data_IF_050145228815
#
_entry.id   IF_050145228815
#
_cell.length_a   1.000
_cell.length_b   1.000
_cell.length_c   1.000
_cell.angle_alpha   90.00
_cell.angle_beta   90.00
_cell.angle_gamma   90.00
#
_symmetry.space_group_name_H-M   'P 1'
#
loop_
_entity.id
_entity.type
_entity.pdbx_description
1 polymer ?
#
# COMPACT_ATOMS: atom_id res chain seq x y z
N UNK A 1 -8.31 9.71 3.87
CA UNK A 1 -7.19 10.94 3.67
C UNK A 1 -7.75 11.29 2.42
N UNK A 2 -7.63 12.80 2.33
CA UNK A 2 -7.64 13.66 0.71
C UNK A 2 -6.35 14.38 0.59
N UNK A 3 -5.64 14.30 -0.40
CA UNK A 3 -4.73 14.44 -0.51
C UNK A 3 -4.52 15.61 -2.03
N UNK A 4 -4.21 17.00 -1.80
CA UNK A 4 -3.89 17.83 -3.10
C UNK A 4 -2.68 17.83 -3.47
N UNK A 5 -1.98 17.55 -4.66
CA UNK A 5 -1.04 17.15 -5.14
C UNK A 5 -0.49 18.49 -6.56
N UNK A 6 0.07 19.47 -6.14
CA UNK A 6 0.48 20.54 -6.74
C UNK A 6 1.78 19.86 -7.65
N UNK A 7 2.32 19.23 -8.79
CA UNK A 7 3.30 19.93 -9.97
C UNK A 7 3.54 21.31 -9.67
N UNK A 8 4.83 21.66 -8.90
CA UNK A 8 4.98 23.41 -9.10
C UNK A 8 5.43 23.73 -10.98
N UNK A 9 5.22 24.39 -11.00
CA UNK A 9 5.31 25.76 -12.25
C UNK A 9 4.46 25.00 -13.41
N UNK A 10 4.72 25.58 -14.37
CA UNK A 10 3.53 25.37 -15.83
C UNK A 10 4.54 24.53 -16.83
N UNK A 11 4.04 23.81 -18.04
CA UNK A 11 4.66 23.63 -18.60
C UNK A 11 5.48 23.96 -19.05
N UNK A 12 4.92 25.37 -19.81
CA UNK A 12 5.25 26.51 -20.72
C UNK A 12 4.80 28.03 -20.25
N UNK A 13 4.96 28.89 -21.22
CA UNK A 13 4.32 30.61 -20.45
C UNK A 13 5.16 30.85 -18.85
N UNK A 14 4.33 31.52 -18.51
CA UNK A 14 4.57 31.90 -17.30
C UNK A 14 4.77 31.37 -16.27
N UNK A 15 5.81 31.28 -15.36
CA UNK A 15 5.72 30.38 -14.32
C UNK A 15 6.32 29.16 -14.44
N UNK A 16 7.42 29.14 -15.59
CA UNK A 16 7.93 27.77 -15.73
C UNK A 16 8.61 26.98 -15.16
N UNK A 17 9.20 28.06 -13.85
CA UNK A 17 10.20 27.18 -13.34
C UNK A 17 11.95 27.45 -13.85
N UNK A 18 12.99 26.47 -12.89
CA UNK A 18 14.08 26.93 -12.99
C UNK A 18 14.95 25.74 -14.18
N UNK A 19 15.50 26.17 -14.92
CA UNK A 19 16.34 25.31 -16.28
C UNK A 19 17.73 25.18 -15.45
N UNK A 20 18.39 23.78 -15.33
CA UNK A 20 19.46 23.70 -14.76
C UNK A 20 20.10 22.37 -15.37
N UNK A 21 20.57 21.78 -15.15
CA UNK A 21 20.85 20.25 -15.39
C UNK A 21 19.57 19.57 -15.77
N UNK A 22 18.82 19.62 -14.99
CA UNK A 22 17.57 19.26 -15.37
C UNK A 22 16.50 20.20 -15.49
N UNK A 23 15.26 20.23 -16.26
CA UNK A 23 14.02 20.99 -16.12
C UNK A 23 13.22 21.08 -14.90
N UNK A 24 12.74 21.93 -14.09
CA UNK A 24 11.95 21.79 -12.77
C UNK A 24 10.92 21.38 -13.26
N UNK A 25 10.11 22.02 -14.23
CA UNK A 25 8.52 22.05 -14.07
C UNK A 25 8.11 20.37 -14.74
N UNK A 26 9.59 19.90 -15.59
CA UNK A 26 9.24 18.41 -16.33
C UNK A 26 9.35 17.62 -15.11
N UNK A 27 10.32 17.87 -13.93
CA UNK A 27 10.71 16.72 -12.94
C UNK A 27 9.85 16.72 -12.22
N UNK A 28 8.87 17.81 -11.69
CA UNK A 28 7.86 17.84 -10.92
C UNK A 28 6.71 17.45 -10.90
N UNK A 29 6.38 17.17 -12.19
CA UNK A 29 4.96 16.03 -13.20
C UNK A 29 5.83 14.80 -13.20
N UNK A 30 6.75 14.84 -13.09
CA UNK A 30 7.35 12.66 -13.37
C UNK A 30 7.15 12.54 -11.39
N UNK A 31 7.71 13.80 -10.93
CA UNK A 31 7.80 12.96 -9.38
C UNK A 31 6.05 13.12 -8.77
N UNK A 32 5.28 14.34 -8.87
CA UNK A 32 3.99 14.29 -8.50
C UNK A 32 2.89 13.15 -9.34
N UNK A 33 3.17 12.98 -10.58
CA UNK A 33 2.19 12.07 -11.29
C UNK A 33 2.91 10.16 -10.45
N UNK A 34 4.36 10.12 -10.39
CA UNK A 34 4.46 8.63 -9.38
C UNK A 34 3.91 9.07 -7.89
N UNK A 35 3.89 10.19 -7.30
CA UNK A 35 3.48 10.14 -5.81
C UNK A 35 1.76 9.77 -6.07
N UNK A 36 0.79 10.21 -6.86
CA UNK A 36 -0.45 10.59 -7.21
C UNK A 36 -0.63 9.10 -7.40
N UNK A 37 -0.27 8.23 -7.97
CA UNK A 37 -0.17 7.37 -8.31
C UNK A 37 0.08 6.55 -7.09
N UNK A 38 1.04 6.26 -6.54
CA UNK A 38 1.17 5.64 -5.37
C UNK A 38 -0.16 6.26 -4.17
N UNK A 39 -0.61 7.05 -3.95
CA UNK A 39 -1.22 7.77 -2.73
C UNK A 39 -2.94 6.45 -3.43
N UNK A 40 -3.34 6.83 -4.46
CA UNK A 40 -4.22 6.34 -5.82
C UNK A 40 -4.18 4.62 -4.89
N UNK A 41 -3.27 4.41 -5.32
CA UNK A 41 -2.82 2.72 -5.52
C UNK A 41 -2.88 2.17 -3.46
N UNK A 42 -3.13 2.87 -2.92
CA UNK A 42 -3.16 3.37 -1.16
C UNK A 42 -4.42 3.41 -0.61
N UNK A 43 -5.29 3.52 -1.59
CA UNK A 43 -6.73 4.43 -1.33
C UNK A 43 -6.88 5.62 -1.17
N UNK A 44 -5.86 6.11 -1.12
CA UNK A 44 -5.88 7.76 -0.74
C UNK A 44 -6.46 8.37 -2.06
N UNK A 45 -7.75 9.62 -1.54
CA UNK A 45 -7.95 10.35 -2.55
C UNK A 45 -7.76 11.47 -2.91
N UNK A 46 -7.50 11.40 -4.35
CA UNK A 46 -6.08 12.57 -4.63
C UNK A 46 -6.97 13.72 -5.47
N UNK A 47 -6.64 14.70 -5.34
CA UNK A 47 -7.20 15.76 -6.04
C UNK A 47 -5.61 16.45 -6.67
N UNK A 48 -5.74 16.26 -8.55
CA UNK A 48 -4.66 17.04 -8.57
C UNK A 48 -5.26 18.29 -9.12
N UNK A 49 -3.87 18.96 -8.49
CA UNK A 49 -4.36 21.00 -8.35
C UNK A 49 -2.82 21.23 -9.63
N UNK A 50 -2.20 20.51 -10.88
CA UNK A 50 -1.39 21.39 -11.25
C UNK A 50 -1.97 21.89 -12.35
N UNK A 51 -1.51 23.01 -12.48
CA UNK A 51 -1.41 24.09 -13.85
C UNK A 51 -0.51 24.24 -14.86
N UNK A 52 -0.82 23.30 -15.78
CA UNK A 52 0.23 23.25 -17.05
C UNK A 52 0.25 24.81 -17.77
N UNK A 53 -0.76 25.84 -17.73
CA UNK A 53 -0.52 27.14 -18.54
C UNK A 53 -1.32 28.00 -18.01
N UNK A 54 -0.65 29.45 -17.85
CA UNK A 54 -0.95 30.73 -17.10
C UNK A 54 -0.42 31.70 -17.96
N UNK A 55 -1.29 32.82 -18.04
CA UNK A 55 -0.74 33.73 -18.93
C UNK A 55 0.35 35.02 -18.13
N UNK A 56 0.29 34.52 -16.10
CA UNK A 56 0.97 35.06 -15.07
C UNK A 56 1.22 34.10 -14.50
N UNK A 57 2.20 34.32 -13.76
CA UNK A 57 3.05 33.59 -12.26
C UNK A 57 1.51 33.54 -11.23
N UNK A 58 0.68 34.38 -11.32
CA UNK A 58 0.16 35.01 -10.08
C UNK A 58 -1.38 34.05 -10.55
N UNK A 59 -1.78 34.22 -11.73
CA UNK A 59 -2.51 33.32 -11.93
C UNK A 59 -2.56 31.94 -12.05
N UNK A 60 -1.38 31.34 -12.33
CA UNK A 60 -0.83 29.97 -12.19
C UNK A 60 -1.19 29.74 -10.12
N UNK A 61 -0.31 30.50 -9.67
CA UNK A 61 -0.56 30.44 -8.15
C UNK A 61 -2.05 29.99 -7.99
N UNK A 62 -2.77 31.49 -8.16
CA UNK A 62 -3.83 31.68 -7.96
C UNK A 62 -5.31 30.21 -7.95
N UNK A 63 -4.92 30.05 -9.45
CA UNK A 63 -5.86 28.65 -10.02
C UNK A 63 -5.43 27.28 -9.26
N UNK A 64 -4.04 27.16 -8.80
CA UNK A 64 -3.39 26.03 -8.19
C UNK A 64 -4.35 26.11 -6.90
N UNK A 65 -4.06 27.22 -5.92
CA UNK A 65 -4.85 27.08 -4.73
C UNK A 65 -6.61 27.55 -4.95
N UNK A 66 -7.14 27.45 -5.86
CA UNK A 66 -8.55 27.73 -6.26
C UNK A 66 -8.76 25.99 -6.11
N UNK A 67 -8.36 26.07 -7.20
CA UNK A 67 -8.81 24.20 -7.00
C UNK A 67 -8.17 23.15 -5.62
N UNK A 68 -7.29 23.67 -4.96
CA UNK A 68 -7.32 23.28 -3.42
C UNK A 68 -7.91 23.00 -2.43
N UNK A 69 -8.62 24.68 -2.53
CA UNK A 69 -9.47 25.48 -2.04
C UNK A 69 -11.10 24.78 -2.07
N UNK A 70 -11.19 24.54 -2.82
CA UNK A 70 -12.60 23.89 -3.34
C UNK A 70 -12.73 22.71 -2.76
N UNK A 71 -11.98 21.86 -2.06
CA UNK A 71 -11.65 20.68 -1.69
C UNK A 71 -11.63 20.49 -0.37
N UNK A 72 -12.01 19.65 0.55
CA UNK A 72 -12.07 19.36 1.80
C UNK A 72 -10.57 18.71 2.33
N UNK A 73 -9.23 19.22 1.76
CA UNK A 73 -8.19 18.36 1.79
C UNK A 73 -7.83 18.56 3.38
N UNK A 74 -7.16 17.02 3.60
CA UNK A 74 -6.26 16.86 4.55
C UNK A 74 -4.71 17.68 4.20
N UNK A 75 -4.57 17.49 3.44
CA UNK A 75 -2.96 18.19 2.83
C UNK A 75 -2.94 18.98 1.59
N UNK A 76 -2.48 19.71 1.48
CA UNK A 76 -1.68 20.23 -0.04
C UNK A 76 -0.23 19.80 0.06
N UNK A 77 0.13 19.28 -1.04
CA UNK A 77 1.42 19.30 -1.45
C UNK A 77 1.90 19.71 -2.34
N UNK A 78 3.14 20.60 -2.57
CA UNK A 78 3.78 21.35 -3.91
C UNK A 78 4.82 21.14 -3.97
N UNK A 79 5.08 20.29 -5.42
CA UNK A 79 6.84 19.98 -5.57
C UNK A 79 7.60 20.38 -6.26
N UNK A 80 8.30 20.64 -5.96
CA UNK A 80 9.14 21.51 -6.55
C UNK A 80 10.93 20.98 -6.62
N UNK A 81 11.69 21.65 -7.53
CA UNK A 81 13.48 21.65 -7.39
C UNK A 81 13.79 22.76 -7.39
N UNK A 82 14.89 23.04 -6.32
CA UNK A 82 15.22 24.54 -5.92
C UNK A 82 16.57 24.64 -7.16
N UNK A 83 16.69 25.88 -6.72
CA UNK A 83 17.92 26.66 -7.95
C UNK A 83 18.88 27.39 -6.98
N UNK A 84 20.33 27.49 -7.77
CA UNK A 84 21.25 28.82 -6.68
C UNK A 84 22.14 29.43 -7.80
N UNK A 85 21.86 30.39 -7.44
CA UNK A 85 22.93 31.82 -8.50
C UNK A 85 24.04 31.13 -8.83
N UNK A 86 25.00 30.53 -7.81
CA UNK A 86 26.40 29.91 -8.15
C UNK A 86 26.09 28.70 -8.34
N UNK A 87 25.39 27.68 -8.81
CA UNK A 87 25.08 26.20 -8.09
C UNK A 87 25.74 25.66 -7.46
N UNK A 88 25.92 26.11 -6.15
CA UNK A 88 26.15 25.13 -5.17
C UNK A 88 25.52 24.78 -4.02
N UNK A 89 24.26 25.50 -4.31
CA UNK A 89 22.99 24.79 -3.37
C UNK A 89 23.24 23.55 -3.41
N UNK A 90 22.42 22.58 -2.54
CA UNK A 90 22.70 21.15 -2.80
C UNK A 90 21.65 20.82 -1.65
N UNK A 91 20.71 19.85 -1.12
CA UNK A 91 19.82 19.03 -0.50
C UNK A 91 18.65 19.49 -0.60
N UNK A 92 17.44 19.00 0.42
CA UNK A 92 16.35 18.55 0.30
C UNK A 92 15.22 19.72 1.54
N UNK A 93 14.58 19.86 1.62
CA UNK A 93 13.95 21.39 2.06
C UNK A 93 12.62 21.26 1.99
N UNK A 94 11.72 21.45 3.37
CA UNK A 94 10.13 21.68 2.87
C UNK A 94 9.77 23.02 3.75
N UNK A 95 9.05 23.62 3.22
CA UNK A 95 8.33 25.22 3.50
C UNK A 95 6.95 24.55 3.84
N UNK A 96 6.42 24.61 4.99
CA UNK A 96 5.66 25.28 5.88
C UNK A 96 5.52 26.64 6.01
N UNK A 97 3.71 26.66 6.12
CA UNK A 97 3.13 27.63 7.28
C UNK A 97 4.18 28.14 8.13
N UNK A 98 4.52 29.61 8.77
CA UNK A 98 5.41 30.09 9.74
C UNK A 98 6.69 28.84 10.39
N UNK A 99 6.64 27.99 8.97
CA UNK A 99 7.93 26.72 9.18
C UNK A 99 7.70 25.74 10.69
N UNK A 100 5.93 25.72 11.04
CA UNK A 100 5.60 24.43 11.45
C UNK A 100 5.81 23.42 10.95
N UNK A 101 6.80 22.54 12.33
CA UNK A 101 7.40 20.96 12.16
C UNK A 101 6.00 20.08 12.24
N UNK A 102 5.69 20.17 10.94
CA UNK A 102 4.45 19.01 11.09
C UNK A 102 5.07 17.34 10.95
N UNK A 103 5.30 16.35 11.87
CA UNK A 103 5.56 15.15 11.39
C UNK A 103 5.52 15.13 10.08
N UNK A 104 4.86 14.77 9.22
CA UNK A 104 5.11 14.40 7.68
C UNK A 104 6.10 15.29 6.98
N UNK A 105 6.07 16.71 7.38
CA UNK A 105 7.09 17.00 7.15
C UNK A 105 8.70 16.78 7.03
N UNK A 106 8.78 15.96 8.32
CA UNK A 106 9.86 16.06 9.08
C UNK A 106 10.40 15.09 8.21
N UNK A 107 9.43 13.64 8.21
CA UNK A 107 9.68 12.90 7.80
C UNK A 107 9.85 12.71 6.45
N UNK A 108 9.23 13.41 5.71
CA UNK A 108 9.76 14.06 4.08
C UNK A 108 11.33 14.26 3.73
N UNK A 109 11.70 15.22 4.83
CA UNK A 109 12.85 15.57 4.88
C UNK A 109 13.80 14.28 5.04
N UNK A 110 13.51 13.94 6.07
CA UNK A 110 14.74 12.76 6.76
C UNK A 110 14.33 11.25 5.59
N UNK A 111 13.34 11.23 4.70
CA UNK A 111 13.29 10.26 4.15
C UNK A 111 13.84 10.27 2.48
N UNK A 112 14.27 11.48 2.06
CA UNK A 112 14.89 12.28 1.03
C UNK A 112 16.50 12.01 1.63
N UNK A 113 16.65 12.03 2.93
CA UNK A 113 17.99 12.39 3.42
C UNK A 113 18.66 11.17 3.32
N UNK A 114 17.83 10.01 3.73
CA UNK A 114 18.35 8.83 3.68
C UNK A 114 18.61 7.94 2.15
N UNK A 115 17.99 9.03 1.07
CA UNK A 115 18.40 8.78 -0.50
C UNK A 115 19.70 9.32 -0.66
N UNK A 116 20.62 10.02 0.16
CA UNK A 116 22.01 10.66 -0.31
C UNK A 116 21.98 12.57 -0.20
N UNK A 117 20.48 12.75 0.02
CA UNK A 117 20.72 14.41 -0.19
C UNK A 117 20.79 15.00 1.02
N UNK A 118 21.51 15.88 1.11
CA UNK A 118 21.75 16.87 2.26
C UNK A 118 20.52 17.87 2.98
N UNK A 119 19.97 17.28 4.71
CA UNK A 119 18.73 17.54 5.24
C UNK A 119 18.80 18.81 5.28
N UNK A 120 17.88 19.69 4.68
CA UNK A 120 18.28 20.95 5.39
C UNK A 120 17.07 21.50 5.95
N UNK A 121 16.31 20.45 6.25
CA UNK A 121 14.95 20.86 7.22
C UNK A 121 13.88 21.60 6.97
N UNK A 122 12.99 21.85 8.04
CA UNK A 122 11.52 22.25 7.37
C UNK A 122 11.73 23.95 7.44
N UNK A 123 11.29 25.01 6.87
CA UNK A 123 11.48 26.10 6.68
C UNK A 123 10.19 26.88 6.91
N UNK A 124 10.56 28.42 6.99
CA UNK A 124 9.03 29.16 7.06
C UNK A 124 8.51 29.29 5.52
N UNK A 125 7.63 29.29 5.03
CA UNK A 125 7.08 29.40 3.74
C UNK A 125 5.99 30.47 3.65
N UNK A 126 5.84 31.56 4.75
CA UNK A 126 4.90 32.31 4.72
C UNK A 126 4.73 33.27 3.62
N UNK A 127 5.72 33.31 2.56
CA UNK A 127 6.36 34.29 2.10
C UNK A 127 5.69 33.59 0.63
N UNK A 128 5.27 32.20 0.94
CA UNK A 128 5.16 31.42 -0.86
C UNK A 128 3.55 31.33 -0.69
N UNK A 129 3.02 31.87 -2.17
CA UNK A 129 1.61 31.78 -2.09
C UNK A 129 0.76 30.93 -2.05
N UNK A 130 0.44 29.50 -2.42
CA UNK A 130 0.54 28.27 -2.60
C UNK A 130 0.69 27.59 -0.84
N UNK A 131 1.36 28.48 0.09
CA UNK A 131 1.61 27.89 1.23
C UNK A 131 0.25 28.64 2.28
N UNK A 132 0.50 30.01 1.83
CA UNK A 132 0.20 30.97 2.38
C UNK A 132 -1.69 31.40 2.21
N UNK A 133 -1.82 30.70 0.56
CA UNK A 133 -2.75 30.83 0.44
C UNK A 133 -4.52 29.37 0.33
N UNK A 134 -3.46 28.70 0.57
CA UNK A 134 -4.37 27.47 0.88
C UNK A 134 -4.93 27.53 2.49
N UNK A 135 -5.79 26.32 2.58
CA UNK A 135 -6.63 26.50 3.63
C UNK A 135 -6.85 25.39 4.72
N UNK A 136 -6.38 24.14 3.35
CA UNK A 136 -5.78 23.07 4.41
C UNK A 136 -4.18 23.12 4.86
N UNK A 137 -4.03 21.90 5.83
CA UNK A 137 -2.82 21.97 6.12
C UNK A 137 -2.09 21.45 4.68
N UNK A 138 -0.55 22.33 5.01
CA UNK A 138 0.18 22.64 3.29
C UNK A 138 1.52 22.43 3.24
N UNK A 139 2.58 22.32 2.67
CA UNK A 139 3.93 21.95 2.56
C UNK A 139 4.61 22.39 1.01
N UNK A 140 5.68 22.83 0.45
CA UNK A 140 6.00 22.70 -0.18
C UNK A 140 7.21 22.27 -0.31
N UNK A 141 7.44 21.19 -1.10
CA UNK A 141 8.84 20.30 -1.28
C UNK A 141 9.77 20.77 -2.31
N UNK A 142 10.88 20.89 -1.81
CA UNK A 142 12.38 21.60 -2.56
C UNK A 142 12.73 19.81 -2.42
N UNK A 143 12.79 19.21 -3.40
CA UNK A 143 13.38 17.68 -3.64
C UNK A 143 14.73 17.63 -3.25
N UNK A 144 15.48 18.08 -4.03
CA UNK A 144 17.28 18.50 -4.43
C UNK A 144 17.07 20.02 -5.50
N UNK A 145 18.23 20.33 -5.97
CA UNK A 145 18.52 21.68 -6.73
C UNK A 145 19.08 21.06 -7.87
N UNK A 146 17.73 21.66 -9.15
CA UNK A 146 17.95 21.06 -10.69
C UNK A 146 19.44 20.97 -11.37
N UNK A 147 19.82 22.60 -10.70
CA UNK A 147 21.45 22.89 -11.09
C UNK A 147 22.64 22.88 -10.31
N UNK A 148 22.36 21.94 -9.26
CA UNK A 148 23.47 20.90 -8.92
C UNK A 148 24.42 19.98 -9.57
N UNK A 149 24.93 19.42 -9.95
CA UNK A 149 25.20 17.90 -10.07
C UNK A 149 25.31 17.15 -9.38
N UNK A 150 25.88 17.08 -7.98
CA UNK A 150 25.81 16.05 -7.22
C UNK A 150 23.87 16.00 -6.21
N UNK A 151 23.59 16.59 -6.42
CA UNK A 151 21.70 16.87 -6.49
C UNK A 151 21.55 15.36 -7.67
N UNK A 152 21.79 15.79 -8.62
CA UNK A 152 21.23 15.37 -9.49
C UNK A 152 21.52 13.71 -9.97
N UNK A 153 22.72 13.38 -9.46
CA UNK A 153 23.73 11.94 -9.46
C UNK A 153 22.93 11.46 -8.32
N UNK A 154 22.75 12.02 -7.58
CA UNK A 154 21.93 11.45 -5.94
C UNK A 154 20.53 10.91 -6.19
N UNK A 155 19.60 11.69 -7.37
CA UNK A 155 18.67 11.88 -7.75
C UNK A 155 17.70 10.80 -8.56
N UNK A 156 19.14 10.65 -9.58
CA UNK A 156 18.77 9.79 -10.74
C UNK A 156 19.28 8.30 -10.05
N UNK A 157 20.36 8.20 -8.75
CA UNK A 157 20.75 6.81 -8.19
C UNK A 157 19.35 6.26 -7.58
N UNK A 158 19.27 7.16 -6.88
CA UNK A 158 17.93 6.74 -5.81
C UNK A 158 16.69 6.13 -6.58
N UNK A 159 16.97 6.28 -8.10
CA UNK A 159 15.35 5.94 -8.98
C UNK A 159 14.62 6.76 -9.70
N UNK A 160 15.18 8.20 -9.64
CA UNK A 160 14.75 9.33 -10.17
C UNK A 160 13.28 9.62 -9.77
N UNK A 161 12.42 9.57 -10.56
CA UNK A 161 11.23 10.46 -10.17
C UNK A 161 10.10 9.53 -9.00
N UNK A 162 10.37 7.86 -9.48
CA UNK A 162 9.93 7.39 -8.77
C UNK A 162 10.42 7.16 -7.33
N UNK A 163 11.38 7.15 -7.51
CA UNK A 163 12.73 6.97 -6.20
C UNK A 163 12.09 7.78 -4.97
N UNK A 164 11.85 9.33 -5.38
CA UNK A 164 11.47 10.25 -4.42
C UNK A 164 10.00 10.19 -4.53
N UNK A 165 8.89 9.83 -5.50
CA UNK A 165 8.13 10.00 -4.88
C UNK A 165 7.86 8.32 -3.82
N UNK A 166 8.48 7.51 -3.66
CA UNK A 166 8.05 6.49 -2.85
C UNK A 166 8.59 7.21 -1.61
N UNK A 167 9.52 7.72 -1.22
CA UNK A 167 10.33 8.41 -0.39
C UNK A 167 9.50 9.71 0.35
N UNK A 168 8.94 10.51 -0.24
CA UNK A 168 7.59 11.53 0.05
C UNK A 168 6.46 10.83 0.28
N UNK A 169 5.66 9.68 -0.45
CA UNK A 169 4.85 8.87 -0.17
C UNK A 169 4.94 8.30 1.17
N UNK A 170 6.18 7.59 1.64
CA UNK A 170 6.52 7.68 3.13
C UNK A 170 6.60 8.30 4.12
N UNK A 171 6.91 9.51 3.80
CA UNK A 171 6.40 10.33 4.77
C UNK A 171 5.39 11.23 5.09
N UNK A 172 4.02 11.11 4.33
CA UNK A 172 2.79 11.41 4.38
C UNK A 172 2.05 10.44 4.35
N UNK A 173 2.04 9.46 3.80
CA UNK A 173 1.04 7.99 4.18
C UNK A 173 2.17 7.01 5.14
N UNK A 174 1.38 7.34 5.71
CA UNK A 174 1.55 6.55 7.75
C UNK A 174 0.17 5.33 7.58
N UNK A 175 0.71 4.10 7.00
CA UNK A 175 -0.79 2.87 6.89
C UNK A 175 -1.00 2.77 8.34
N UNK A 176 -2.24 3.18 9.25
CA UNK A 176 -2.38 3.04 10.28
C UNK A 176 -2.02 1.85 10.62
N UNK A 177 -0.37 1.95 11.67
CA UNK A 177 -0.08 0.64 12.48
C UNK A 177 -1.32 0.36 13.39
N UNK A 178 -1.59 -0.37 12.99
CA UNK A 178 -1.95 -1.33 14.01
C UNK A 178 -1.16 -1.68 14.93
N UNK A 179 -0.73 -1.17 16.41
CA UNK A 179 0.19 -1.54 17.24
C UNK A 179 0.71 -2.34 17.10
N UNK A 180 1.93 -2.57 16.16
CA UNK A 180 2.99 -3.65 16.46
C UNK A 180 2.49 -4.43 17.34
N UNK A 181 1.39 -5.35 17.57
CA UNK A 181 1.87 -6.69 17.59
C UNK A 181 3.61 -6.96 17.72
N UNK A 182 4.46 -7.35 18.28
CA UNK A 182 5.48 -8.10 17.95
C UNK A 182 4.73 -9.36 17.32
N UNK A 183 5.23 -9.20 15.69
CA UNK A 183 4.82 -10.21 14.71
C UNK A 183 6.07 -11.56 15.82
N UNK A 184 4.80 -12.50 16.38
CA UNK A 184 6.22 -13.68 16.72
C UNK A 184 7.49 -13.68 15.53
N UNK A 185 8.67 -13.94 16.17
CA UNK A 185 9.41 -13.72 14.57
C UNK A 185 9.29 -15.29 14.03
N UNK A 186 8.96 -14.79 12.62
CA UNK A 186 8.30 -16.51 12.27
C UNK A 186 9.38 -17.73 12.36
N UNK A 187 8.96 -18.25 13.23
CA UNK A 187 9.79 -19.55 13.37
C UNK A 187 9.53 -21.15 11.98
N UNK A 188 10.80 -20.11 11.19
CA UNK A 188 10.91 -21.04 9.81
C UNK A 188 11.03 -22.46 9.90
N UNK A 189 10.43 -23.00 11.27
CA UNK A 189 10.59 -24.62 11.44
C UNK A 189 9.79 -24.84 12.73
N UNK A 190 8.24 -24.50 11.94
CA UNK A 190 7.03 -24.65 13.08
C UNK A 190 7.18 -26.37 13.06
N UNK A 191 5.90 -26.43 14.27
CA UNK A 191 4.88 -27.77 14.25
C UNK A 191 4.33 -28.02 12.78
N UNK A 192 3.67 -28.84 12.66
CA UNK A 192 2.47 -29.29 11.46
C UNK A 192 1.00 -27.64 11.93
N UNK A 193 0.89 -28.41 13.01
CA UNK A 193 -0.16 -27.77 14.21
C UNK A 193 -0.16 -26.37 14.03
N UNK A 194 1.29 -25.71 14.43
CA UNK A 194 1.40 -24.46 14.58
C UNK A 194 1.22 -23.87 13.31
N UNK A 195 1.79 -24.43 12.34
CA UNK A 195 1.94 -23.54 10.74
C UNK A 195 0.77 -23.92 10.30
N UNK A 196 -0.14 -25.04 10.47
CA UNK A 196 -2.11 -24.78 9.86
C UNK A 196 -2.46 -23.79 10.65
N UNK A 197 -2.65 -23.41 12.13
CA UNK A 197 -3.02 -22.53 12.90
C UNK A 197 -2.62 -21.04 12.23
N UNK A 198 -1.36 -20.85 12.10
CA UNK A 198 -1.28 -19.65 11.46
C UNK A 198 -1.40 -19.29 10.20
N UNK A 199 -1.13 -20.30 9.22
CA UNK A 199 -1.36 -19.70 8.02
C UNK A 199 -3.09 -20.20 7.78
N UNK A 200 -3.98 -20.99 8.63
CA UNK A 200 -5.18 -21.02 8.93
C UNK A 200 -6.19 -19.87 9.41
N UNK A 201 -5.49 -19.14 10.47
CA UNK A 201 -5.84 -17.83 10.59
C UNK A 201 -5.66 -16.90 10.24
N UNK A 202 -5.16 -16.57 9.20
CA UNK A 202 -4.87 -15.52 7.98
C UNK A 202 -5.86 -15.68 6.81
N UNK A 203 -5.93 -17.01 6.24
CA UNK A 203 -7.25 -17.30 5.66
C UNK A 203 -8.59 -17.60 5.98
N UNK A 204 -8.59 -17.57 6.77
CA UNK A 204 -10.00 -17.04 7.55
C UNK A 204 -10.73 -16.14 7.48
N UNK A 205 -9.42 -14.98 7.83
CA UNK A 205 -9.60 -13.59 7.53
C UNK A 205 -9.93 -12.91 6.31
N UNK A 206 -9.28 -13.32 5.67
CA UNK A 206 -9.20 -13.22 4.05
C UNK A 206 -9.95 -13.62 3.23
N UNK A 207 -10.48 -15.36 3.55
CA UNK A 207 -12.09 -15.17 3.36
C UNK A 207 -13.55 -14.26 3.73
N UNK A 208 -13.01 -14.17 5.00
CA UNK A 208 -14.30 -13.21 5.62
C UNK A 208 -14.37 -11.77 4.72
N UNK A 209 -13.48 -11.48 4.75
CA UNK A 209 -13.17 -10.14 4.27
C UNK A 209 -13.36 -10.04 2.21
N UNK A 210 -12.99 -11.06 1.79
CA UNK A 210 -12.83 -10.87 0.32
C UNK A 210 -13.29 -12.13 -0.28
N UNK A 211 -13.55 -13.30 0.36
CA UNK A 211 -14.25 -14.34 -0.21
C UNK A 211 -13.75 -14.84 -1.48
N UNK A 212 -12.29 -15.02 -1.30
CA UNK A 212 -11.32 -15.62 -2.91
C UNK A 212 -11.62 -17.15 -3.05
N UNK A 213 -10.67 -17.20 -1.55
CA UNK A 213 -10.27 -19.10 -1.61
C UNK A 213 -10.34 -19.92 -0.24
N UNK A 214 -11.16 -20.87 -0.29
CA UNK A 214 -11.66 -21.29 0.93
C UNK A 214 -9.60 -21.78 2.01
N UNK A 215 -10.26 -21.16 3.37
CA UNK A 215 -9.10 -21.39 4.43
C UNK A 215 -8.44 -22.76 4.22
N UNK A 216 -9.51 -24.14 4.30
CA UNK A 216 -8.67 -25.14 3.92
C UNK A 216 -7.63 -25.67 3.11
N UNK A 217 -7.68 -24.91 1.63
CA UNK A 217 -6.96 -25.19 0.92
C UNK A 217 -5.74 -24.14 0.37
N UNK A 218 -5.95 -23.07 1.28
CA UNK A 218 -4.75 -22.12 1.35
C UNK A 218 -3.81 -22.80 2.56
N UNK A 219 -4.26 -23.67 3.50
CA UNK A 219 -3.40 -24.13 4.58
C UNK A 219 -2.58 -25.28 3.99
N UNK A 220 -3.49 -26.06 2.87
CA UNK A 220 -2.91 -27.49 1.82
C UNK A 220 -1.91 -26.92 1.08
N UNK A 221 -2.30 -25.85 -0.14
CA UNK A 221 -0.98 -25.43 -0.74
C UNK A 221 0.06 -24.49 -0.17
N UNK A 222 -0.02 -23.87 1.18
CA UNK A 222 0.86 -23.73 1.80
C UNK A 222 1.74 -24.83 2.40
N UNK A 223 1.41 -25.54 3.00
CA UNK A 223 1.65 -26.63 3.58
C UNK A 223 3.17 -27.54 2.68
N UNK A 224 1.82 -27.81 1.93
CA UNK A 224 2.63 -28.51 0.78
C UNK A 224 3.90 -28.26 0.27
N UNK A 225 3.80 -26.87 -0.75
CA UNK A 225 4.72 -25.92 -1.68
C UNK A 225 5.82 -25.29 -0.65
N UNK A 226 5.77 -25.27 0.37
CA UNK A 226 6.25 -24.65 1.50
C UNK A 226 7.28 -26.05 2.59
N UNK A 227 7.01 -27.17 2.46
CA UNK A 227 7.23 -27.85 3.18
C UNK A 227 7.00 -27.83 4.92
N UNK A 228 5.97 -27.09 4.90
CA UNK A 228 5.38 -26.44 5.90
C UNK A 228 6.72 -25.54 6.69
N UNK A 229 6.45 -24.42 5.56
CA UNK A 229 7.90 -23.57 6.14
C UNK A 229 8.99 -24.06 5.97
N UNK A 230 9.37 -24.67 6.00
CA UNK A 230 11.12 -25.67 5.99
C UNK A 230 11.75 -25.48 4.48
N UNK A 231 11.06 -24.89 3.16
CA UNK A 231 11.41 -25.02 2.00
C UNK A 231 12.56 -23.70 1.61
N UNK A 232 13.47 -23.70 1.41
CA UNK A 232 14.14 -22.74 0.75
C UNK A 232 13.45 -21.13 0.53
N UNK A 233 12.42 -21.70 -0.52
CA UNK A 233 12.12 -19.95 -0.40
C UNK A 233 11.28 -19.72 0.86
N UNK A 234 10.17 -20.60 1.63
CA UNK A 234 9.85 -20.32 2.64
C UNK A 234 10.78 -19.54 3.45
N UNK A 235 12.05 -19.95 4.03
CA UNK A 235 12.52 -19.51 4.70
C UNK A 235 13.86 -18.45 4.29
N UNK A 236 14.34 -18.16 3.01
CA UNK A 236 15.02 -17.26 2.53
C UNK A 236 14.13 -16.12 1.89
N UNK A 237 12.70 -16.48 1.57
CA UNK A 237 11.94 -15.51 0.62
C UNK A 237 11.17 -15.61 1.24
N UNK A 238 10.18 -16.17 2.10
CA UNK A 238 9.08 -15.93 3.17
C UNK A 238 7.98 -16.32 1.99
N UNK A 239 8.36 -17.42 0.96
CA UNK A 239 7.65 -17.15 -0.18
C UNK A 239 7.06 -18.81 0.04
N UNK A 240 5.32 -18.65 0.59
CA UNK A 240 4.85 -20.67 1.01
C UNK A 240 4.13 -20.85 -0.36
N UNK A 241 3.79 -20.24 -1.37
CA UNK A 241 3.01 -20.67 -2.72
C UNK A 241 3.93 -21.17 -4.62
N UNK A 242 4.78 -20.90 -4.38
CA UNK A 242 6.37 -21.05 -5.31
C UNK A 242 5.79 -20.06 -6.43
N UNK A 243 4.93 -18.93 -6.60
CA UNK A 243 4.58 -18.02 -7.42
C UNK A 243 5.91 -17.65 -8.28
N UNK A 244 5.76 -17.76 -9.43
CA UNK A 244 7.26 -17.19 -10.34
C UNK A 244 7.15 -15.93 -10.53
N UNK A 245 7.72 -15.35 -10.55
CA UNK A 245 7.92 -13.26 -11.04
C UNK A 245 7.00 -13.21 -11.91
N UNK A 246 5.77 -12.47 -11.89
CA UNK A 246 5.10 -12.23 -12.92
C UNK A 246 4.11 -10.87 -13.13
N UNK A 247 5.09 -10.06 -13.04
CA UNK A 247 4.62 -8.18 -12.62
C UNK A 247 4.49 -8.25 -11.25
N UNK A 248 5.04 -8.69 -10.89
CA UNK A 248 5.18 -8.32 -9.22
C UNK A 248 6.41 -7.01 -9.23
N UNK A 249 5.87 -6.41 -8.21
CA UNK A 249 6.98 -4.99 -8.27
C UNK A 249 7.72 -5.25 -6.86
N UNK A 250 7.42 -6.02 -5.68
CA UNK A 250 7.81 -6.24 -4.80
C UNK A 250 9.29 -7.00 -4.79
N UNK A 251 9.85 -7.38 -3.66
CA UNK A 251 10.92 -8.43 -3.61
C UNK A 251 11.24 -9.65 -4.26
N UNK A 252 12.11 -9.88 -4.93
CA UNK A 252 12.10 -11.37 -6.03
C UNK A 252 13.57 -12.08 -5.46
N UNK A 253 12.95 -13.62 -5.50
CA UNK A 253 13.93 -14.62 -5.43
C UNK A 253 14.73 -15.15 -6.25
N UNK A 254 15.77 -15.77 -6.36
CA UNK A 254 16.37 -16.45 -7.74
C UNK A 254 16.46 -17.94 -7.17
N UNK A 255 16.15 -18.78 -7.81
CA UNK A 255 16.41 -19.58 -7.61
C UNK A 255 15.60 -20.96 -8.91
N UNK A 256 16.44 -22.15 -9.21
CA UNK A 256 16.70 -23.24 -10.27
C UNK A 256 14.79 -23.48 -10.06
N UNK A 257 13.77 -23.97 -11.46
CA UNK A 257 12.90 -24.28 -10.80
C UNK A 257 12.71 -25.87 -11.29
N UNK A 258 12.13 -26.99 -10.73
CA UNK A 258 11.47 -28.25 -11.29
C UNK A 258 10.48 -28.08 -12.23
N UNK A 259 10.25 -28.42 -13.11
CA UNK A 259 8.84 -29.00 -14.00
C UNK A 259 8.84 -29.89 -14.41
N UNK A 260 7.76 -30.60 -14.30
CA UNK A 260 7.00 -31.92 -14.95
C UNK A 260 6.31 -31.47 -16.53
N UNK A 261 7.07 -32.41 -17.42
CA UNK A 261 6.76 -32.40 -18.85
C UNK A 261 5.13 -32.96 -19.44
N UNK A 262 4.64 -32.98 -19.87
CA UNK A 262 3.37 -33.66 -20.59
C UNK A 262 3.81 -35.27 -20.11
N UNK A 263 5.04 -35.75 -20.71
CA UNK A 263 5.58 -37.12 -21.14
C UNK A 263 5.44 -37.67 -19.70
N UNK A 264 5.74 -36.81 -18.47
CA UNK A 264 5.76 -37.01 -16.96
C UNK A 264 7.48 -36.96 -16.98
N UNK A 265 7.95 -36.66 -17.54
CA UNK A 265 9.45 -36.14 -17.28
C UNK A 265 9.51 -35.14 -16.66
N UNK A 266 11.08 -34.79 -16.36
CA UNK A 266 11.11 -33.35 -15.29
C UNK A 266 12.16 -32.90 -16.19
N UNK A 267 11.95 -31.40 -15.79
CA UNK A 267 12.55 -30.68 -16.20
C UNK A 267 13.69 -29.34 -14.92
N UNK A 268 14.70 -28.57 -15.58
CA UNK A 268 14.96 -27.51 -14.15
C UNK A 268 15.17 -26.81 -15.52
N UNK A 269 14.34 -25.52 -15.07
CA UNK A 269 14.62 -23.88 -15.54
C UNK A 269 15.38 -23.03 -14.48
N UNK A 270 16.64 -23.18 -14.81
CA UNK A 270 18.05 -22.34 -14.02
C UNK A 270 17.49 -20.86 -13.94
N UNK A 271 17.59 -20.49 -13.08
CA UNK A 271 18.10 -19.13 -12.28
C UNK A 271 16.25 -18.45 -12.42
N UNK A 272 15.16 -19.57 -12.35
CA UNK A 272 13.96 -19.01 -12.22
C UNK A 272 14.21 -17.69 -11.42
N UNK A 273 13.32 -16.88 -11.65
CA UNK A 273 12.88 -15.64 -11.07
C UNK A 273 11.24 -15.98 -9.79
N UNK A 274 11.31 -15.76 -8.84
CA UNK A 274 10.08 -15.47 -7.73
C UNK A 274 9.73 -14.45 -7.25
N UNK A 275 8.61 -14.66 -6.87
CA UNK A 275 7.85 -13.56 -5.95
C UNK A 275 8.72 -13.90 -4.47
N UNK A 276 9.12 -12.69 -3.54
CA UNK A 276 9.76 -12.86 -2.18
C UNK A 276 8.65 -11.98 -1.55
N UNK A 277 8.78 -12.09 -0.29
CA UNK A 277 8.13 -10.95 1.03
C UNK A 277 8.52 -11.12 1.90
N UNK A 278 8.20 -9.85 2.68
CA UNK A 278 8.85 -9.34 4.18
C UNK A 278 8.05 -10.50 4.77
N UNK A 279 6.90 -10.71 4.81
CA UNK A 279 6.71 -12.57 5.88
C UNK A 279 5.54 -12.89 5.21
N UNK A 280 5.36 -14.44 5.68
CA UNK A 280 4.79 -15.19 5.56
C UNK A 280 3.24 -14.51 5.63
N UNK A 281 2.59 -14.06 6.22
CA UNK A 281 1.11 -13.41 5.96
C UNK A 281 1.06 -12.28 4.55
N UNK A 282 2.00 -12.12 4.73
CA UNK A 282 2.49 -11.13 3.13
C UNK A 282 2.33 -12.19 1.48
N UNK A 283 2.84 -13.01 2.20
CA UNK A 283 3.15 -14.61 0.89
C UNK A 283 1.40 -14.93 1.02
N UNK A 284 0.74 -15.07 1.79
CA UNK A 284 -0.66 -16.15 2.16
C UNK A 284 -1.72 -14.66 1.31
N UNK A 285 -1.53 -13.69 1.56
CA UNK A 285 -2.57 -12.28 0.87
C UNK A 285 -2.24 -12.19 -0.88
N UNK A 286 -1.08 -12.22 -1.00
CA UNK A 286 -0.75 -11.62 -2.30
C UNK A 286 -0.89 -13.10 -3.11
N UNK A 287 -0.92 -14.26 -2.34
CA UNK A 287 -1.37 -15.92 -3.16
C UNK A 287 -2.87 -14.99 -3.56
N UNK A 288 -3.73 -14.83 -2.66
CA UNK A 288 -5.11 -15.50 -3.27
C UNK A 288 -5.58 -13.89 -3.23
N UNK A 289 -4.44 -12.79 -3.74
CA UNK A 289 -4.76 -11.69 -4.77
C UNK A 289 -4.09 -12.00 -5.88
N UNK A 290 -3.54 -12.84 -5.97
CA UNK A 290 -2.78 -13.03 -7.87
C UNK A 290 -4.05 -14.50 -8.29
N UNK A 291 -4.64 -14.94 -6.99
CA UNK A 291 -5.83 -16.10 -7.55
C UNK A 291 -7.35 -15.17 -7.76
N UNK A 292 -7.56 -13.50 -7.11
CA UNK A 292 -8.38 -13.54 -7.53
C UNK A 292 -8.15 -12.25 -8.72
N UNK A 293 -6.60 -11.86 -9.22
CA UNK A 293 -6.41 -10.91 -10.71
C UNK A 293 -5.81 -11.56 -11.74
N UNK A 294 -5.46 -13.18 -11.84
CA UNK A 294 -4.77 -13.23 -12.59
C UNK A 294 -5.79 -13.63 -13.57
N UNK A 295 -5.10 -12.90 -15.26
CA UNK A 295 -5.51 -12.78 -16.13
C UNK A 295 -5.53 -13.56 -17.47
N UNK A 296 -6.09 -14.18 -18.44
CA UNK A 296 -5.59 -14.84 -19.08
C UNK A 296 -5.64 -13.56 -20.46
N UNK A 297 -6.33 -12.70 -20.78
CA UNK A 297 -6.87 -12.56 -21.77
C UNK A 297 -6.73 -10.27 -21.59
N UNK A 298 -6.21 -10.14 -20.70
CA UNK A 298 -5.59 -8.41 -19.88
C UNK A 298 -6.58 -8.00 -19.21
N UNK A 299 -7.40 -8.80 -18.52
CA UNK A 299 -8.63 -8.42 -17.70
C UNK A 299 -9.64 -8.87 -17.75
N UNK A 300 -10.22 -9.59 -19.14
CA UNK A 300 -11.68 -9.72 -18.93
C UNK A 300 -11.99 -11.26 -18.63
N UNK A 301 -11.20 -12.04 -18.67
CA UNK A 301 -11.25 -13.18 -17.88
C UNK A 301 -10.45 -13.55 -17.09
N UNK A 302 -10.72 -13.88 -15.97
CA UNK A 302 -10.23 -14.65 -14.51
C UNK A 302 -9.85 -16.01 -14.96
N UNK A 303 -8.30 -15.93 -14.72
CA UNK A 303 -7.50 -17.29 -14.51
C UNK A 303 -8.43 -18.74 -13.71
N UNK A 304 -8.27 -18.03 -12.71
CA UNK A 304 -8.97 -18.71 -11.57
C UNK A 304 -10.28 -18.57 -10.96
N UNK A 305 -10.82 -17.89 -11.59
CA UNK A 305 -12.46 -17.26 -11.70
C UNK A 305 -13.75 -18.62 -11.30
N UNK A 306 -13.42 -19.98 -11.82
CA UNK A 306 -14.35 -20.49 -10.66
C UNK A 306 -13.64 -21.05 -9.41
N UNK A 307 -12.34 -21.21 -8.85
CA UNK A 307 -11.86 -20.82 -7.66
C UNK A 307 -12.54 -19.87 -6.70
N UNK A 308 -12.56 -18.41 -7.15
CA UNK A 308 -12.88 -18.01 -6.21
C UNK A 308 -14.61 -17.72 -5.42
N UNK A 309 -14.41 -17.71 -5.10
CA UNK A 309 -15.72 -18.20 -3.74
C UNK A 309 -16.59 -19.13 -3.79
N UNK A 310 -15.84 -20.20 -4.51
CA UNK A 310 -15.88 -21.75 -4.17
C UNK A 310 -16.20 -22.06 -2.90
N UNK A 311 -17.15 -22.61 -2.54
CA UNK A 311 -17.34 -23.30 -0.76
C UNK A 311 -17.54 -24.37 -1.18
N UNK A 312 -16.71 -25.43 -1.68
CA UNK A 312 -16.59 -26.46 -1.59
C UNK A 312 -14.79 -26.93 -2.01
N UNK A 313 -14.26 -27.45 -0.87
CA UNK A 313 -12.81 -27.47 -0.88
C UNK A 313 -12.13 -28.69 -2.47
N UNK A 314 -13.07 -29.99 -2.20
CA UNK A 314 -12.70 -30.66 -3.24
C UNK A 314 -12.89 -30.08 -4.46
N UNK A 315 -14.34 -29.40 -4.92
CA UNK A 315 -14.15 -28.67 -6.60
C UNK A 315 -13.00 -27.43 -6.39
N UNK A 316 -12.68 -26.63 -5.25
CA UNK A 316 -11.67 -25.39 -5.78
C UNK A 316 -10.31 -26.18 -5.86
N UNK A 317 -9.40 -27.66 -5.34
CA UNK A 317 -8.49 -28.32 -5.96
C UNK A 317 -8.55 -28.82 -7.08
N UNK A 318 -10.02 -28.89 -7.57
CA UNK A 318 -10.18 -29.44 -9.03
C UNK A 318 -10.01 -28.56 -10.01
N UNK A 319 -10.36 -27.29 -9.50
CA UNK A 319 -10.24 -25.62 -10.54
C UNK A 319 -8.95 -25.90 -10.81
N UNK A 320 -8.45 -25.56 -9.69
CA UNK A 320 -6.78 -25.06 -9.61
C UNK A 320 -6.12 -25.52 -10.21
N UNK A 321 -6.93 -27.26 -10.42
CA UNK A 321 -5.60 -28.31 -11.67
C UNK A 321 -5.77 -28.02 -13.12
N UNK A 322 -7.40 -27.98 -13.13
CA UNK A 322 -7.54 -27.53 -14.33
C UNK A 322 -7.21 -26.20 -15.16
N UNK A 323 -7.50 -25.16 -14.08
CA UNK A 323 -6.68 -23.95 -14.79
C UNK A 323 -5.26 -23.91 -14.36
N UNK A 324 -4.43 -24.93 -14.71
CA UNK A 324 -3.24 -24.90 -15.03
C UNK A 324 -2.07 -24.36 -13.73
N UNK A 325 -2.21 -24.38 -12.23
CA UNK A 325 -1.97 -23.49 -11.39
C UNK A 325 -0.58 -24.50 -11.17
N UNK A 326 -0.61 -25.19 -11.53
CA UNK A 326 0.87 -26.56 -10.80
C UNK A 326 0.86 -27.41 -13.06
N UNK A 327 2.21 -27.83 -12.65
CA UNK A 327 2.52 -28.80 -14.15
C UNK A 327 2.48 -30.07 -13.18
N UNK A 328 1.84 -30.46 -11.63
CA UNK A 328 2.19 -31.80 -11.68
C UNK A 328 0.46 -32.31 -12.04
N UNK A 329 0.38 -33.40 -12.00
CA UNK A 329 -0.96 -34.60 -12.74
C UNK A 329 -1.96 -34.60 -11.88
N UNK A 330 -1.28 -34.69 -10.01
CA UNK A 330 -1.84 -35.09 -9.44
C UNK A 330 -2.21 -34.45 -8.10
N UNK A 331 -2.34 -32.81 -8.55
CA UNK A 331 -2.00 -31.63 -7.86
C UNK A 331 -3.23 -31.56 -6.59
N UNK A 332 -4.43 -31.69 -7.87
CA UNK A 332 -5.83 -31.83 -6.77
C UNK A 332 -6.06 -32.63 -5.83
N UNK A 333 -6.14 -34.13 -6.47
CA UNK A 333 -5.73 -35.09 -5.41
C UNK A 333 -4.49 -34.94 -4.11
N UNK A 334 -3.75 -34.42 -4.47
CA UNK A 334 -2.24 -34.02 -3.28
C UNK A 334 -3.13 -33.13 -2.76
N UNK A 335 -3.65 -32.43 -2.82
CA UNK A 335 -4.26 -30.66 -1.93
C UNK A 335 -5.65 -31.94 -1.16
N UNK A 336 -6.65 -32.47 -1.83
CA UNK A 336 -7.57 -33.14 -1.67
C UNK A 336 -7.65 -34.13 -0.42
N UNK A 337 -6.18 -35.02 -0.72
CA UNK A 337 -5.93 -36.13 0.62
C UNK A 337 -5.22 -34.92 1.44
N UNK A 338 -4.68 -34.17 1.73
CA UNK A 338 -3.85 -33.30 2.42
C UNK A 338 -5.15 -32.51 3.58
N UNK A 339 -5.79 -31.91 2.95
CA UNK A 339 -7.35 -31.62 3.60
C UNK A 339 -7.96 -32.29 4.57
N UNK A 340 -8.33 -33.79 4.03
CA UNK A 340 -8.90 -34.71 4.53
C UNK A 340 -8.14 -35.06 5.55
N UNK A 341 -6.49 -35.96 5.19
CA UNK A 341 -5.77 -36.19 6.12
C UNK A 341 -5.78 -35.40 7.28
N UNK A 342 -5.83 -33.99 7.25
CA UNK A 342 -5.53 -33.28 8.78
C UNK A 342 -6.64 -32.45 9.01
N UNK A 343 -8.10 -32.84 8.43
CA UNK A 343 -9.04 -32.41 8.83
C UNK A 343 -9.49 -31.10 8.64
N UNK A 344 -8.76 -30.42 7.63
CA UNK A 344 -8.60 -29.08 7.22
C UNK A 344 -9.73 -28.29 7.18
N UNK A 345 -11.12 -28.95 6.83
CA UNK A 345 -12.24 -28.32 6.66
C UNK A 345 -12.74 -27.92 7.89
N UNK A 346 -12.45 -27.40 9.17
CA UNK A 346 -12.67 -27.32 9.97
C UNK A 346 -12.49 -25.74 10.19
N UNK A 347 -11.42 -25.37 8.99
CA UNK A 347 -10.99 -23.91 9.28
C UNK A 347 -12.01 -23.67 7.92
N UNK A 348 -12.81 -24.07 7.31
CA UNK A 348 -13.99 -23.56 6.54
C UNK A 348 -15.76 -23.25 6.79
N UNK A 349 -15.28 -23.67 8.53
CA UNK A 349 -16.89 -23.41 9.58
C UNK A 349 -16.87 -21.87 9.55
N UNK A 350 -17.90 -21.05 9.59
CA UNK A 350 -18.18 -19.88 9.94
C UNK A 350 -19.07 -19.83 10.82
N UNK A 351 -19.02 -18.80 11.88
CA UNK A 351 -20.67 -18.66 12.86
C UNK A 351 -21.93 -17.96 11.50
N UNK A 352 -22.97 -18.58 11.72
CA UNK A 352 -24.18 -17.86 10.43
C UNK A 352 -24.03 -16.66 11.05
N UNK A 353 -24.24 -15.80 9.58
CA UNK A 353 -24.30 -14.32 10.02
C UNK A 353 -25.68 -14.48 10.92
N UNK A 354 -25.59 -13.43 12.11
CA UNK A 354 -26.67 -13.05 12.88
C UNK A 354 -27.61 -11.54 12.74
N UNK A 355 -28.56 -12.10 11.67
CA UNK A 355 -29.32 -11.25 10.88
C UNK A 355 -29.97 -10.31 12.54
N UNK A 356 -29.79 -9.11 12.47
CA UNK A 356 -30.89 -8.26 13.59
C UNK A 356 -32.30 -8.92 12.99
N UNK A 357 -33.00 -9.33 14.40
CA UNK A 357 -34.56 -9.24 13.75
C UNK A 357 -35.27 -8.11 13.47
N UNK A 358 -36.70 -7.89 12.40
CA UNK A 358 -36.60 -7.10 11.74
C UNK A 358 -37.29 -6.06 12.55
N UNK A 359 -36.64 -4.60 12.29
CA UNK A 359 -36.93 -3.69 13.39
C UNK A 359 -36.14 -3.33 14.60
N UNK A 360 -34.88 -4.60 14.48
CA UNK A 360 -33.93 -4.21 15.30
C UNK A 360 -32.91 -3.67 14.50
N UNK A 361 -31.64 -3.07 15.34
CA UNK A 361 -30.09 -3.28 14.69
C UNK A 361 -29.14 -3.55 15.65
N UNK A 362 -28.19 -4.25 15.49
CA UNK A 362 -26.92 -4.51 16.09
C UNK A 362 -26.40 -3.29 16.35
N UNK A 363 -26.16 -2.62 17.57
CA UNK A 363 -25.61 -1.13 17.46
C UNK A 363 -24.28 -1.24 18.31
N UNK A 364 -23.40 -0.88 17.76
CA UNK A 364 -22.00 -0.58 18.12
C UNK A 364 -21.71 0.67 18.89
N UNK A 365 -21.61 0.90 20.14
CA UNK A 365 -21.04 2.00 20.76
C UNK A 365 -19.28 2.54 20.15
N UNK A 366 -19.22 3.69 19.62
CA UNK A 366 -18.19 4.29 19.09
C UNK A 366 -17.41 4.61 20.42
N UNK A 367 -16.44 4.46 21.03
CA UNK A 367 -15.71 5.46 21.68
C UNK A 367 -15.97 5.83 23.42
N UNK A 368 -14.75 6.09 23.65
CA UNK A 368 -14.61 7.33 24.92
C UNK A 368 -13.64 8.58 24.82
N UNK A 369 -14.45 9.58 24.75
CA UNK A 369 -14.39 10.51 24.54
C UNK A 369 -13.87 11.66 26.23
N UNK A 370 -12.91 11.85 26.26
CA UNK A 370 -13.05 13.25 27.28
C UNK A 370 -13.34 14.42 27.12
N UNK A 371 -13.56 14.91 25.62
CA UNK A 371 -14.35 15.98 25.10
C UNK A 371 -15.90 16.09 24.95
N UNK A 372 -16.84 16.42 25.56
CA UNK A 372 -18.15 16.51 25.22
C UNK A 372 -18.33 16.79 23.48
N UNK A 373 -17.55 17.85 23.08
CA UNK A 373 -17.64 18.56 21.84
C UNK A 373 -17.30 17.47 21.09
N UNK A 374 -16.33 16.42 21.08
CA UNK A 374 -15.71 15.35 20.11
C UNK A 374 -16.70 14.48 20.34
N UNK A 375 -17.01 14.00 21.54
CA UNK A 375 -18.54 13.18 21.29
C UNK A 375 -19.78 13.53 20.52
N UNK A 376 -19.81 14.90 20.39
CA UNK A 376 -21.08 15.69 19.64
C UNK A 376 -20.78 15.24 18.37
N UNK A 377 -19.38 15.56 17.98
CA UNK A 377 -19.00 15.42 16.29
C UNK A 377 -19.19 14.18 15.67
N UNK A 378 -18.73 13.29 16.69
CA UNK A 378 -18.89 12.07 16.01
C UNK A 378 -20.41 11.92 16.17
N UNK A 379 -21.24 11.85 17.01
CA UNK A 379 -22.45 11.81 16.98
C UNK A 379 -23.53 11.85 15.81
N UNK A 380 -23.07 13.23 15.47
CA UNK A 380 -23.45 13.81 14.25
C UNK A 380 -22.90 13.39 12.92
N UNK A 381 -22.05 12.85 13.03
CA UNK A 381 -21.81 12.07 11.36
C UNK A 381 -22.23 10.42 11.76
N UNK A 382 -22.41 10.04 12.75
CA UNK A 382 -23.13 8.81 12.80
C UNK A 382 -24.56 8.97 12.36
N UNK A 383 -25.08 9.81 12.96
CA UNK A 383 -26.81 10.61 12.80
C UNK A 383 -26.93 10.58 11.34
N UNK A 384 -25.85 11.30 10.56
CA UNK A 384 -26.17 11.52 9.40
C UNK A 384 -26.15 10.28 8.05
N UNK A 385 -25.03 9.25 9.10
CA UNK A 385 -25.15 8.22 8.20
C UNK A 385 -26.33 6.94 8.23
N UNK A 386 -27.15 7.81 9.54
CA UNK A 386 -28.59 6.57 9.60
C UNK A 386 -28.03 5.94 10.61
N UNK A 387 -26.84 6.54 11.73
CA UNK A 387 -26.91 5.65 12.68
C UNK A 387 -26.85 5.81 13.98
N UNK A 388 -27.98 5.10 14.85
CA UNK A 388 -28.59 5.78 16.02
C UNK A 388 -27.35 5.62 17.47
N UNK A 389 -26.78 7.06 17.75
CA UNK A 389 -25.41 6.82 18.45
C UNK A 389 -26.10 7.95 20.09
N UNK A 390 -25.54 7.25 20.77
CA UNK A 390 -25.92 7.74 21.91
C UNK A 390 -24.33 8.03 22.96
N UNK A 391 -25.02 9.37 23.66
CA UNK A 391 -23.94 9.96 24.48
C UNK A 391 -24.28 10.02 25.74
N UNK A 392 -23.57 8.91 26.79
CA UNK A 392 -23.51 8.86 27.72
C UNK A 392 -22.43 9.22 28.99
N UNK A 393 -22.57 10.13 30.49
CA UNK A 393 -21.63 10.11 31.12
C UNK A 393 -21.38 9.17 31.62
N UNK A 394 -19.86 8.81 32.36
CA UNK A 394 -19.86 7.23 33.12
C UNK A 394 -18.73 7.65 33.87
N UNK A 395 -18.58 7.62 35.16
CA UNK A 395 -17.65 7.94 35.92
C UNK A 395 -16.26 7.46 35.78
N UNK A 396 -15.02 7.55 35.89
CA UNK A 396 -13.65 6.98 35.46
C UNK A 396 -13.41 6.79 36.90
N UNK A 397 -13.74 6.06 37.95
CA UNK A 397 -12.90 6.05 39.21
C UNK A 397 -13.28 4.68 39.70
N UNK A 398 -11.86 3.37 39.89
CA UNK A 398 -11.81 2.01 40.73
C UNK A 398 -12.41 2.63 41.98
N UNK A 399 -13.46 1.67 42.25
CA UNK A 399 -13.65 1.72 44.37
C UNK A 399 -12.54 1.75 44.97
N UNK A 400 -12.16 1.85 45.84
CA UNK A 400 -10.78 2.28 46.76
C UNK A 400 -10.17 1.29 46.82
#
# INVERSE_FOLDING_TARGET
MVVGINCGHTKSGAGYGAVGIIKESEHTRLVGQALMSLLRSAGVTVVDCTIDQADTRNEYLAAAVALANRQELDWFISIHFNASGEHKGHGTEVFTYEGRQYQDALDVCANLSELGFTNRGVKAGTGLYVIRKTKAKSMLIEVCFCDNQQDIDTYQAAGGAEGIAKAIYKGIYHPVVLPSVQTPSEDHNPTREEFHAFVGGIARRDWQDHHIMLPSVVIAQASIESAIGTSELAQNANALFGIKLNGWTGRSYVKDATEQNPDGSYRVDQNALWRAYDSWEQSILDHNAYIATRSTDGGRTLRYGPVIGCGNHILACQYLQQCGYATSQTYAETLINYIERYSLHQYDEFEPEQIAPEGFLWIVQAGAYKSLNNAKKLQRSLEKQGVISLINAYRTESPE
#
